data_IF_630980376575
#
_entry.id   IF_630980376575
#
_cell.length_a   1.000
_cell.length_b   1.000
_cell.length_c   1.000
_cell.angle_alpha   90.00
_cell.angle_beta   90.00
_cell.angle_gamma   90.00
#
_symmetry.space_group_name_H-M   'P 1'
#
loop_
_entity.id
_entity.type
_entity.pdbx_description
1 polymer ?
#
# COMPACT_ATOMS: atom_id res chain seq x y z
N UNK A 1 7.64 5.03 -13.71
CA UNK A 1 6.80 6.26 -14.17
C UNK A 1 7.75 7.16 -14.50
N UNK A 2 7.05 7.98 -15.60
CA UNK A 2 7.48 8.95 -16.56
C UNK A 2 6.79 10.23 -16.22
N UNK A 3 7.02 11.54 -15.53
CA UNK A 3 6.09 12.54 -15.05
C UNK A 3 7.19 13.64 -15.53
N UNK A 4 6.07 14.59 -16.34
CA UNK A 4 6.52 15.85 -17.05
C UNK A 4 7.03 16.41 -15.55
N UNK A 5 8.32 17.62 -15.45
CA UNK A 5 8.38 18.51 -14.33
C UNK A 5 7.36 19.49 -14.41
N UNK A 6 6.53 19.98 -14.91
CA UNK A 6 5.38 20.80 -14.56
C UNK A 6 4.36 20.16 -13.59
N UNK A 7 3.77 18.50 -14.36
CA UNK A 7 3.32 17.72 -13.38
C UNK A 7 3.41 17.54 -11.75
N UNK A 8 5.17 17.44 -11.70
CA UNK A 8 5.99 17.01 -10.40
C UNK A 8 5.53 18.40 -9.64
N UNK A 9 6.34 19.61 -10.30
CA UNK A 9 5.87 20.98 -9.40
C UNK A 9 4.69 21.48 -8.87
N UNK A 10 3.39 20.71 -9.47
CA UNK A 10 2.19 20.96 -9.43
C UNK A 10 1.45 20.16 -7.81
N UNK A 11 1.98 18.52 -8.25
CA UNK A 11 1.22 17.60 -7.53
C UNK A 11 2.24 17.41 -6.43
N UNK A 12 3.58 17.53 -6.21
CA UNK A 12 4.74 17.35 -4.89
C UNK A 12 5.22 15.86 -5.39
N UNK A 13 6.68 15.62 -4.78
CA UNK A 13 7.29 14.21 -4.91
C UNK A 13 5.81 13.31 -4.42
N UNK A 14 6.76 11.95 -4.56
CA UNK A 14 6.62 10.86 -4.24
C UNK A 14 6.28 10.84 -2.33
N UNK A 15 5.08 10.32 -1.48
CA UNK A 15 4.83 10.27 -0.56
C UNK A 15 5.68 9.95 0.44
N UNK A 16 6.01 10.32 1.07
CA UNK A 16 7.28 9.48 1.85
C UNK A 16 6.98 8.80 3.32
N UNK A 17 5.38 8.77 3.75
CA UNK A 17 4.57 8.42 4.48
C UNK A 17 4.33 6.94 3.85
N UNK A 18 4.68 6.30 3.24
CA UNK A 18 5.20 4.86 2.56
C UNK A 18 6.61 5.30 2.42
N UNK A 19 6.99 3.31 2.86
CA UNK A 19 8.47 3.34 2.38
C UNK A 19 8.17 1.98 1.29
N UNK A 20 7.26 1.25 1.55
CA UNK A 20 7.34 0.09 0.62
C UNK A 20 5.87 -0.04 0.27
N UNK A 21 5.38 -0.32 -1.40
CA UNK A 21 4.28 -0.79 -1.77
C UNK A 21 3.07 0.74 -1.28
N UNK A 22 2.35 1.58 -2.29
CA UNK A 22 1.24 1.95 -2.32
C UNK A 22 1.74 3.34 -2.49
N UNK A 23 2.73 3.46 -2.39
CA UNK A 23 3.56 4.65 -2.50
C UNK A 23 3.46 5.16 -4.08
N UNK A 24 3.69 4.60 -4.97
CA UNK A 24 3.15 4.92 -6.60
C UNK A 24 2.12 5.32 -6.83
N UNK A 25 1.12 4.34 -6.11
CA UNK A 25 -0.50 4.40 -6.36
C UNK A 25 -1.36 5.62 -5.79
N UNK A 26 -0.43 5.89 -4.43
CA UNK A 26 -1.09 7.03 -4.07
C UNK A 26 -0.23 8.20 -4.59
N UNK A 27 0.47 8.55 -5.07
CA UNK A 27 1.10 9.46 -6.12
C UNK A 27 0.25 9.50 -7.36
N UNK A 28 -0.22 8.15 -7.88
CA UNK A 28 -0.51 8.11 -9.18
C UNK A 28 -2.48 8.75 -8.88
N UNK A 29 -3.26 8.52 -7.84
CA UNK A 29 -4.08 8.82 -7.24
C UNK A 29 -3.77 10.52 -7.10
N UNK A 30 -3.12 11.12 -6.44
CA UNK A 30 -2.72 12.60 -6.06
C UNK A 30 -2.77 13.39 -7.74
N UNK A 31 -2.48 12.48 -8.65
CA UNK A 31 -2.11 13.05 -10.04
C UNK A 31 -3.34 13.17 -10.58
N UNK A 32 -4.21 12.17 -10.87
CA UNK A 32 -5.89 12.30 -11.19
C UNK A 32 -6.42 13.55 -10.48
N UNK A 33 -6.35 13.59 -8.80
CA UNK A 33 -6.84 14.84 -7.73
C UNK A 33 -6.36 15.85 -8.76
N UNK A 34 -5.45 16.20 -9.13
CA UNK A 34 -4.75 17.61 -10.11
C UNK A 34 -5.34 17.44 -11.64
N UNK A 35 -5.96 17.05 -11.69
CA UNK A 35 -6.52 16.52 -13.11
C UNK A 35 -5.81 15.99 -13.85
N UNK A 36 -4.63 16.21 -14.00
CA UNK A 36 -3.70 14.82 -14.74
C UNK A 36 -4.38 13.36 -15.33
N UNK A 37 -4.10 13.33 -16.24
CA UNK A 37 -4.24 11.90 -16.88
C UNK A 37 -2.80 10.84 -16.51
N UNK A 38 -3.25 9.95 -16.70
CA UNK A 38 -2.48 7.99 -16.57
C UNK A 38 -2.62 7.56 -18.05
N UNK A 39 -1.58 7.45 -18.73
CA UNK A 39 -1.47 6.64 -19.46
C UNK A 39 -0.77 5.40 -19.59
N UNK A 40 -0.70 4.07 -20.04
CA UNK A 40 0.06 2.90 -19.84
C UNK A 40 0.58 3.26 -21.50
N UNK A 41 1.45 2.83 -21.53
CA UNK A 41 2.26 2.74 -23.10
C UNK A 41 2.47 1.03 -23.49
N UNK A 42 1.72 0.51 -24.18
CA UNK A 42 1.83 -0.76 -24.38
C UNK A 42 3.75 -1.53 -25.03
N UNK A 43 4.01 -0.38 -25.97
CA UNK A 43 4.91 -0.37 -27.05
C UNK A 43 6.29 -0.69 -26.47
N UNK A 44 6.48 -0.10 -24.75
CA UNK A 44 7.33 -0.28 -24.05
C UNK A 44 7.64 -1.47 -22.99
N UNK A 45 8.46 -2.40 -23.17
CA UNK A 45 8.90 -3.53 -22.12
C UNK A 45 9.96 -3.20 -21.21
N UNK A 46 9.94 -3.08 -19.95
CA UNK A 46 10.74 -3.03 -19.23
C UNK A 46 10.49 -4.31 -18.14
N UNK A 47 11.73 -5.07 -18.40
CA UNK A 47 11.44 -6.00 -17.29
C UNK A 47 11.91 -5.89 -15.52
N UNK A 48 10.84 -5.84 -14.98
CA UNK A 48 11.44 -6.17 -13.42
C UNK A 48 10.86 -7.08 -12.91
N UNK A 49 12.23 -7.47 -12.04
CA UNK A 49 12.63 -8.71 -11.82
C UNK A 49 11.73 -8.47 -9.99
N UNK A 50 10.53 -8.78 -10.10
CA UNK A 50 9.76 -8.37 -8.56
C UNK A 50 9.85 -9.02 -7.68
N UNK A 51 9.89 -9.05 -6.32
CA UNK A 51 10.39 -9.40 -5.23
C UNK A 51 12.09 -9.41 -4.55
N UNK A 52 12.63 -8.74 -5.41
CA UNK A 52 13.79 -8.86 -4.64
C UNK A 52 14.36 -8.20 -3.80
N UNK A 53 13.63 -7.03 -3.54
CA UNK A 53 13.52 -5.73 -2.19
C UNK A 53 13.28 -6.42 -0.79
N UNK A 54 12.22 -7.25 -0.88
CA UNK A 54 10.99 -8.00 -0.04
C UNK A 54 11.67 -9.22 0.33
N UNK A 55 11.82 -10.17 -0.63
CA UNK A 55 11.61 -11.46 -0.85
C UNK A 55 10.11 -12.18 -1.32
N UNK A 56 10.43 -13.14 -1.72
CA UNK A 56 8.80 -13.47 -2.45
C UNK A 56 7.79 -13.95 -1.33
N UNK A 57 6.61 -13.47 -1.03
CA UNK A 57 5.96 -14.04 -0.17
C UNK A 57 7.03 -13.58 1.32
N UNK A 58 7.16 -12.62 1.76
CA UNK A 58 7.80 -12.70 2.91
C UNK A 58 7.06 -11.94 3.85
N UNK A 59 6.89 -12.10 5.12
CA UNK A 59 6.26 -11.06 6.54
C UNK A 59 6.88 -9.63 6.11
N UNK A 60 7.89 -9.36 5.67
CA UNK A 60 7.55 -7.55 5.46
C UNK A 60 6.92 -7.16 4.81
N UNK A 61 6.68 -7.86 3.57
CA UNK A 61 5.69 -7.69 2.27
C UNK A 61 3.85 -7.22 3.04
N UNK A 62 4.06 -8.44 3.83
CA UNK A 62 2.69 -8.43 4.53
C UNK A 62 2.38 -7.18 5.30
N UNK A 63 3.19 -7.39 5.85
CA UNK A 63 3.23 -6.36 7.04
C UNK A 63 3.17 -4.59 6.34
N UNK A 64 3.68 -4.54 5.05
CA UNK A 64 3.23 -3.27 4.31
C UNK A 64 2.28 -3.37 3.94
N UNK A 65 1.77 -4.44 3.28
CA UNK A 65 0.75 -3.99 2.33
C UNK A 65 -0.71 -3.87 2.78
N UNK A 66 -0.61 -4.24 4.37
CA UNK A 66 -1.69 -4.22 4.80
C UNK A 66 -1.56 -3.12 5.82
N UNK A 67 -0.88 -2.48 6.18
CA UNK A 67 -0.41 -1.07 6.87
C UNK A 67 -0.64 -0.05 5.50
N UNK A 68 -0.16 -0.43 4.93
CA UNK A 68 -0.35 0.94 3.43
C UNK A 68 -1.73 0.47 2.96
N UNK A 69 -2.72 -0.71 3.03
CA UNK A 69 -3.77 -0.46 2.37
C UNK A 69 -4.51 0.28 2.83
N UNK A 70 -4.30 -0.07 4.01
CA UNK A 70 -5.12 1.03 5.32
C UNK A 70 -5.21 2.49 5.28
N UNK A 71 -4.38 3.50 5.00
CA UNK A 71 -3.70 4.09 4.83
C UNK A 71 -3.89 4.82 3.71
N UNK A 72 -3.29 4.24 2.08
CA UNK A 72 -3.89 4.69 1.56
C UNK A 72 -5.77 4.53 1.29
N UNK A 73 -6.49 3.89 1.30
CA UNK A 73 -7.87 3.78 1.50
C UNK A 73 -8.06 5.37 2.33
N UNK A 74 -7.38 5.31 3.29
CA UNK A 74 -7.91 6.51 4.42
C UNK A 74 -7.76 8.27 3.87
N UNK A 75 -6.21 7.93 2.85
CA UNK A 75 -5.30 9.11 1.97
C UNK A 75 -6.62 9.48 1.22
N UNK A 76 -7.11 8.84 -0.41
CA UNK A 76 -8.26 8.87 -1.15
C UNK A 76 -9.49 8.27 -1.22
N UNK A 77 -10.27 8.16 -0.10
CA UNK A 77 -11.55 7.98 0.01
C UNK A 77 -12.18 8.95 0.87
N UNK A 78 -13.43 9.08 0.83
CA UNK A 78 -14.19 9.82 1.77
C UNK A 78 -14.23 9.30 3.30
N UNK A 79 -14.37 9.72 4.40
CA UNK A 79 -14.61 9.29 5.51
C UNK A 79 -15.64 7.63 5.37
N UNK A 80 -17.09 8.03 4.83
CA UNK A 80 -18.01 7.18 4.76
C UNK A 80 -17.18 5.54 4.21
N UNK A 81 -16.94 6.22 2.80
CA UNK A 81 -16.24 5.37 1.97
C UNK A 81 -15.20 4.55 2.99
N UNK A 82 -14.09 4.99 3.23
CA UNK A 82 -12.86 4.53 4.40
C UNK A 82 -13.76 3.84 5.59
N UNK A 83 -14.39 3.88 5.81
CA UNK A 83 -14.90 3.57 7.54
C UNK A 83 -15.31 1.90 6.97
N UNK A 84 -16.35 2.57 5.95
CA UNK A 84 -16.76 0.41 5.24
C UNK A 84 -15.79 -0.20 4.81
N UNK A 85 -14.51 0.11 4.35
CA UNK A 85 -13.54 -0.61 3.62
C UNK A 85 -12.76 -1.06 4.49
N UNK A 86 -12.33 0.32 6.11
CA UNK A 86 -11.94 -0.37 6.94
C UNK A 86 -12.66 -1.74 7.68
N UNK A 87 -13.89 -1.27 8.22
CA UNK A 87 -14.51 -2.38 8.65
C UNK A 87 -14.68 -3.79 8.03
N UNK A 88 -14.61 -3.51 6.43
CA UNK A 88 -14.78 -4.60 5.62
C UNK A 88 -13.60 -5.37 5.87
N UNK A 89 -12.29 -4.68 5.48
CA UNK A 89 -10.48 -5.21 4.98
C UNK A 89 -10.51 -5.73 6.42
N UNK A 90 -10.69 -5.20 7.97
CA UNK A 90 -10.29 -5.80 9.12
C UNK A 90 -11.01 -7.08 9.46
N UNK A 91 -12.49 -6.89 9.46
CA UNK A 91 -13.03 -8.10 10.09
C UNK A 91 -13.00 -9.25 9.13
N UNK A 92 -13.12 -9.16 7.86
CA UNK A 92 -13.13 -9.63 6.87
C UNK A 92 -11.75 -10.22 6.52
N UNK A 93 -11.12 -9.25 5.29
CA UNK A 93 -9.69 -9.61 4.90
C UNK A 93 -8.64 -10.09 5.80
N UNK A 94 -8.42 -9.87 6.60
CA UNK A 94 -7.28 -9.35 7.43
C UNK A 94 -7.80 -10.99 8.17
N UNK A 95 -8.90 -11.19 8.93
CA UNK A 95 -9.29 -12.11 9.89
C UNK A 95 -9.37 -13.64 8.46
N UNK A 96 -9.29 -13.24 7.70
CA UNK A 96 -9.40 -14.69 6.81
C UNK A 96 -7.80 -14.58 6.52
N UNK A 97 -6.70 -13.57 6.00
CA UNK A 97 -5.52 -13.67 6.10
C UNK A 97 -5.13 -14.31 7.02
N UNK A 98 -5.22 -14.02 8.22
CA UNK A 98 -5.10 -14.52 9.44
C UNK A 98 -5.02 -16.21 9.82
N UNK A 99 -6.20 -16.53 9.99
CA UNK A 99 -6.25 -17.74 9.91
C UNK A 99 -6.03 -18.98 9.16
N UNK A 100 -5.73 -18.66 7.28
CA UNK A 100 -4.61 -19.18 6.60
C UNK A 100 -3.38 -19.28 6.98
N UNK A 101 -2.81 -17.90 7.13
CA UNK A 101 -1.04 -18.39 7.61
C UNK A 101 -1.01 -19.11 8.91
N UNK A 102 -2.24 -19.06 9.68
CA UNK A 102 -2.05 -19.73 10.94
C UNK A 102 -2.29 -21.64 10.61
N UNK A 103 -3.46 -21.72 9.75
CA UNK A 103 -3.69 -23.28 9.23
C UNK A 103 -2.52 -23.21 8.69
N UNK A 104 -1.33 -22.86 7.81
CA UNK A 104 -0.30 -22.95 7.14
C UNK A 104 1.20 -22.83 7.56
N UNK A 105 0.86 -22.92 9.18
CA UNK A 105 1.70 -22.55 10.33
C UNK A 105 2.76 -21.69 10.10
N UNK A 106 2.32 -20.32 9.31
CA UNK A 106 3.21 -19.58 9.19
C UNK A 106 3.19 -18.48 10.10
N UNK A 107 3.65 -18.56 11.33
CA UNK A 107 3.28 -17.42 12.44
C UNK A 107 3.51 -15.82 11.80
N UNK A 108 4.79 -16.07 11.49
CA UNK A 108 5.37 -15.08 11.56
C UNK A 108 4.81 -13.92 10.65
N UNK A 109 3.87 -14.56 9.17
CA UNK A 109 3.01 -13.47 8.18
C UNK A 109 1.98 -13.24 9.30
N UNK A 110 1.13 -14.66 10.38
CA UNK A 110 0.14 -13.85 11.27
C UNK A 110 0.53 -12.36 12.08
N UNK A 111 1.83 -12.49 12.65
CA UNK A 111 2.04 -11.72 13.16
C UNK A 111 2.15 -10.16 12.43
N UNK A 112 2.72 -10.55 11.21
CA UNK A 112 3.06 -9.53 10.45
C UNK A 112 1.60 -8.09 10.02
N UNK A 113 0.45 -9.37 9.71
CA UNK A 113 -0.51 -9.00 9.71
C UNK A 113 -1.48 -8.09 11.16
N UNK A 114 -0.80 -8.29 12.15
CA UNK A 114 -1.34 -7.70 13.64
C UNK A 114 -0.42 -6.47 13.70
N UNK A 115 0.91 -6.67 13.46
CA UNK A 115 1.78 -5.45 13.29
C UNK A 115 1.21 -3.90 12.58
N UNK A 116 0.98 -4.63 11.17
CA UNK A 116 0.79 -4.12 10.45
C UNK A 116 -0.49 -3.13 10.50
N UNK A 117 -1.73 -3.72 11.34
CA UNK A 117 -3.18 -3.07 12.08
C UNK A 117 -2.82 -2.05 12.72
N UNK A 118 -1.86 -2.89 13.89
CA UNK A 118 -1.74 -1.99 14.84
C UNK A 118 -0.71 -0.29 14.47
N UNK A 119 0.12 -0.65 13.91
CA UNK A 119 1.13 0.56 13.53
C UNK A 119 0.31 1.73 12.55
N UNK A 120 -0.91 1.13 12.01
CA UNK A 120 -1.62 2.08 11.12
C UNK A 120 -2.65 2.83 12.59
N UNK A 121 -2.95 2.10 12.97
CA UNK A 121 -3.91 2.82 14.44
C UNK A 121 -3.12 3.51 15.35
N UNK A 122 -1.86 3.04 15.30
CA UNK A 122 -0.77 4.05 15.85
C UNK A 122 -0.24 4.99 15.73
N UNK A 123 -0.45 5.62 14.05
CA UNK A 123 0.24 6.25 13.07
C UNK A 123 1.56 6.21 12.86
N UNK A 124 2.17 5.05 12.73
CA UNK A 124 3.34 4.87 13.20
C UNK A 124 3.63 4.46 11.47
N UNK A 125 3.91 5.25 10.63
CA UNK A 125 4.26 5.41 8.89
C UNK A 125 5.82 5.68 8.70
N UNK A 126 6.06 5.59 7.33
CA UNK A 126 7.28 5.03 6.49
C UNK A 126 8.33 4.16 7.23
N UNK A 127 9.09 3.78 6.85
CA UNK A 127 10.26 3.07 7.16
C UNK A 127 9.76 1.87 8.56
N UNK A 128 10.05 0.66 8.66
CA UNK A 128 9.82 -0.19 10.30
C UNK A 128 10.88 0.03 10.64
N UNK A 129 10.75 0.85 11.60
CA UNK A 129 12.38 0.85 13.03
C UNK A 129 12.18 -0.46 13.92
#
# INVERSE_FOLDING_TARGET
MMVSRTALEKVGPLPEVYFLYYEETDWSEAFKRHGFELWYVPLTTIIHKEGQSTGSGSPLKQYYLTRNRLLFAKRNRSKGDFTVFALYYLLISCTKDLCLYIMKRKPQHAKAILDGCRDFFAGRFGQRS
#
